data_IF_179006586107
#
_entry.id   IF_179006586107
#
_cell.length_a   1.000
_cell.length_b   1.000
_cell.length_c   1.000
_cell.angle_alpha   90.00
_cell.angle_beta   90.00
_cell.angle_gamma   90.00
#
_symmetry.space_group_name_H-M   'P 1'
#
loop_
_entity.id
_entity.type
_entity.pdbx_description
1 polymer ?
#
# COMPACT_ATOMS: atom_id res chain seq x y z
N UNK A 1 -3.50 4.59 -41.90
CA UNK A 1 -3.10 5.89 -41.64
C UNK A 1 -2.54 7.15 -42.15
N UNK A 2 -2.63 7.90 -41.88
CA UNK A 2 -2.14 9.02 -42.50
C UNK A 2 -0.89 9.25 -42.11
N UNK A 3 0.17 9.17 -42.75
CA UNK A 3 1.25 9.75 -42.19
C UNK A 3 1.59 11.23 -42.01
N UNK A 4 1.94 11.74 -40.93
CA UNK A 4 2.54 13.44 -40.49
C UNK A 4 3.82 13.98 -40.79
N UNK A 5 4.81 14.39 -41.37
CA UNK A 5 5.86 14.55 -41.47
C UNK A 5 5.66 16.06 -40.81
N UNK A 6 6.50 15.91 -39.55
CA UNK A 6 6.88 17.34 -38.39
C UNK A 6 8.73 17.48 -38.96
N UNK A 7 8.53 18.77 -39.02
CA UNK A 7 9.99 19.41 -39.00
C UNK A 7 10.11 20.19 -37.57
N UNK A 8 11.14 19.89 -37.09
CA UNK A 8 11.63 20.32 -35.63
C UNK A 8 12.74 20.11 -35.59
N UNK A 9 13.58 21.09 -35.23
CA UNK A 9 14.86 21.36 -34.74
C UNK A 9 15.51 20.35 -33.59
N UNK A 10 16.70 19.41 -34.05
CA UNK A 10 17.66 18.35 -33.16
C UNK A 10 17.35 18.67 -31.20
N UNK A 11 17.42 20.11 -31.39
CA UNK A 11 17.25 20.29 -30.12
C UNK A 11 16.26 19.84 -29.47
N UNK A 12 14.90 21.09 -29.95
CA UNK A 12 13.54 20.77 -29.49
C UNK A 12 13.16 19.10 -29.45
N UNK A 13 13.60 18.28 -30.81
CA UNK A 13 13.32 17.06 -30.70
C UNK A 13 14.08 16.61 -29.48
N UNK A 14 14.81 16.27 -29.50
CA UNK A 14 15.67 15.95 -28.18
C UNK A 14 14.92 16.74 -26.61
N UNK A 15 14.15 17.83 -26.38
CA UNK A 15 13.58 18.08 -25.15
C UNK A 15 12.42 17.88 -25.51
N UNK A 16 11.63 17.54 -26.16
CA UNK A 16 10.34 16.65 -26.24
C UNK A 16 10.80 15.19 -25.84
N UNK A 17 11.72 14.56 -26.54
CA UNK A 17 12.04 12.85 -26.26
C UNK A 17 12.12 12.88 -24.90
N UNK A 18 12.90 13.56 -23.93
CA UNK A 18 13.19 13.34 -22.77
C UNK A 18 12.02 13.94 -21.81
N UNK A 19 11.08 14.65 -22.47
CA UNK A 19 9.55 14.85 -21.96
C UNK A 19 8.83 13.74 -21.48
N UNK A 20 8.50 13.13 -23.14
CA UNK A 20 7.50 11.90 -22.83
C UNK A 20 8.28 11.10 -22.49
N UNK A 21 9.74 10.66 -22.54
CA UNK A 21 10.18 9.51 -21.63
C UNK A 21 10.55 10.11 -19.92
N UNK A 22 10.05 11.40 -19.68
CA UNK A 22 10.22 11.66 -18.04
C UNK A 22 8.32 11.19 -17.85
N UNK A 23 7.32 11.59 -18.83
CA UNK A 23 5.90 11.13 -18.36
C UNK A 23 5.24 9.69 -18.88
N UNK A 24 6.97 9.26 -19.13
CA UNK A 24 6.43 7.42 -19.91
C UNK A 24 5.48 7.08 -20.61
N UNK A 25 5.68 8.45 -21.91
CA UNK A 25 4.46 8.32 -23.20
C UNK A 25 5.42 7.67 -24.40
N UNK A 26 5.15 7.36 -25.29
CA UNK A 26 5.92 7.73 -26.42
C UNK A 26 5.58 9.18 -27.35
N UNK A 27 6.90 9.63 -27.55
CA UNK A 27 6.37 10.54 -28.96
C UNK A 27 5.18 10.97 -29.59
N UNK A 28 5.21 9.26 -30.09
CA UNK A 28 3.78 9.38 -31.00
C UNK A 28 2.79 9.16 -30.51
N UNK A 29 2.29 8.60 -29.19
CA UNK A 29 1.33 9.04 -28.36
C UNK A 29 0.92 10.54 -28.11
N UNK A 30 2.15 11.01 -27.54
CA UNK A 30 2.30 12.21 -27.27
C UNK A 30 1.96 13.29 -28.23
N UNK A 31 2.38 13.51 -29.27
CA UNK A 31 1.73 13.64 -30.19
C UNK A 31 -0.06 13.55 -31.44
N UNK A 32 -0.14 12.57 -31.16
CA UNK A 32 -1.22 11.66 -31.72
C UNK A 32 -2.55 12.39 -30.88
N UNK A 33 -2.55 12.69 -29.38
CA UNK A 33 -2.95 13.14 -28.48
C UNK A 33 -3.28 14.94 -28.81
N UNK A 34 -2.17 15.54 -28.92
CA UNK A 34 -1.70 16.74 -29.54
C UNK A 34 -2.78 16.77 -30.79
N UNK A 35 -2.38 16.31 -31.80
CA UNK A 35 -3.47 15.83 -32.78
C UNK A 35 -4.89 15.49 -32.70
N UNK A 36 -5.38 14.82 -32.33
CA UNK A 36 -6.61 14.91 -31.79
C UNK A 36 -7.72 15.96 -30.89
N UNK A 37 -6.66 16.64 -29.79
CA UNK A 37 -7.10 17.74 -28.92
C UNK A 37 -6.90 19.28 -29.97
N UNK A 38 -6.33 19.35 -31.30
CA UNK A 38 -6.42 19.97 -31.82
C UNK A 38 -7.53 20.41 -33.24
N UNK A 39 -7.80 18.85 -33.17
CA UNK A 39 -8.69 18.87 -34.30
C UNK A 39 -10.10 19.40 -33.25
N UNK A 40 -9.96 18.99 -32.25
CA UNK A 40 -11.50 18.84 -31.69
C UNK A 40 -11.79 20.58 -31.06
N UNK A 41 -10.59 21.24 -30.89
CA UNK A 41 -11.13 22.25 -30.34
C UNK A 41 -9.86 23.47 -31.30
N UNK A 42 -9.53 23.82 -32.62
CA UNK A 42 -8.93 24.43 -33.15
C UNK A 42 -8.40 25.82 -32.26
N UNK A 43 -9.74 26.85 -31.56
CA UNK A 43 -9.15 27.72 -31.31
C UNK A 43 -8.97 28.26 -29.57
N UNK A 44 -9.09 26.71 -28.91
CA UNK A 44 -8.36 27.03 -27.70
C UNK A 44 -6.33 26.97 -27.32
N UNK A 45 -6.18 27.77 -26.86
CA UNK A 45 -4.76 28.12 -26.48
C UNK A 45 -4.20 26.42 -26.19
N UNK A 46 -3.45 25.93 -26.55
CA UNK A 46 -2.56 24.54 -26.37
C UNK A 46 -2.14 25.10 -24.76
N UNK A 47 -2.68 24.61 -23.69
CA UNK A 47 -2.52 24.06 -22.45
C UNK A 47 -1.92 22.96 -22.53
N UNK A 48 -0.23 22.88 -22.36
CA UNK A 48 0.11 21.75 -22.48
C UNK A 48 0.00 20.88 -21.56
N UNK A 49 -0.27 19.53 -21.65
CA UNK A 49 -0.65 18.29 -21.14
C UNK A 49 0.36 18.51 -20.03
N UNK A 50 -0.23 18.30 -18.81
CA UNK A 50 0.12 17.95 -17.37
C UNK A 50 -0.36 16.58 -17.24
N UNK A 51 0.79 15.72 -16.87
CA UNK A 51 0.70 14.26 -15.84
C UNK A 51 -0.91 14.60 -14.86
N UNK A 52 -1.51 13.49 -15.15
CA UNK A 52 -2.72 14.26 -13.41
C UNK A 52 -1.87 14.00 -12.48
N UNK A 53 -1.90 14.69 -11.54
CA UNK A 53 -0.86 14.78 -10.70
C UNK A 53 -1.21 13.39 -9.55
N UNK A 54 -0.26 12.85 -9.02
CA UNK A 54 -0.80 11.84 -8.36
C UNK A 54 -0.28 12.17 -7.15
N UNK A 55 -0.79 11.41 -5.80
CA UNK A 55 -0.27 11.40 -4.24
C UNK A 55 -0.76 9.74 -4.03
N UNK A 56 0.65 9.44 -3.51
CA UNK A 56 1.13 8.32 -2.97
C UNK A 56 0.48 8.11 -1.35
N UNK A 57 -0.14 6.82 -0.87
CA UNK A 57 -0.49 6.91 0.30
C UNK A 57 0.04 5.74 0.94
N UNK A 58 0.45 5.90 1.75
CA UNK A 58 1.56 5.04 3.05
C UNK A 58 0.69 4.09 3.72
N UNK A 59 1.01 3.00 4.17
CA UNK A 59 -0.09 1.90 5.06
C UNK A 59 -0.89 2.70 6.04
N UNK A 60 0.37 3.79 7.24
CA UNK A 60 -0.80 4.06 7.93
C UNK A 60 -1.89 5.32 7.80
N UNK A 61 -1.65 5.67 6.60
CA UNK A 61 -3.08 6.61 5.86
C UNK A 61 -3.60 5.71 5.34
N UNK A 62 -3.58 4.94 4.19
CA UNK A 62 -4.52 3.54 3.81
C UNK A 62 -5.12 2.98 4.91
N UNK A 63 -4.80 2.81 6.30
CA UNK A 63 -5.80 2.52 7.48
C UNK A 63 -6.66 3.15 7.80
N UNK A 64 -6.39 4.21 7.36
CA UNK A 64 -7.40 5.67 8.05
C UNK A 64 -8.27 5.85 6.90
N UNK A 65 -8.38 5.21 5.77
CA UNK A 65 -9.07 5.60 4.85
C UNK A 65 -10.07 4.16 4.71
N UNK A 66 -9.34 3.19 4.48
CA UNK A 66 -10.28 1.59 4.93
C UNK A 66 -10.76 1.82 6.10
N UNK A 67 -10.09 2.23 6.86
CA UNK A 67 -11.08 2.19 8.57
C UNK A 67 -12.21 3.25 8.34
N UNK A 68 -12.50 4.38 7.67
CA UNK A 68 -13.61 5.08 7.26
C UNK A 68 -13.27 6.46 8.00
N UNK A 69 -12.27 6.61 8.50
CA UNK A 69 -12.31 7.62 10.13
C UNK A 69 -12.60 9.03 8.92
N UNK A 70 -12.55 9.94 10.15
CA UNK A 70 -13.41 10.93 9.54
C UNK A 70 -11.57 11.63 8.87
N UNK A 71 -10.73 11.91 9.35
CA UNK A 71 -9.18 11.93 8.48
C UNK A 71 -9.19 11.24 7.29
N UNK A 72 -9.46 9.86 7.18
CA UNK A 72 -9.06 9.19 5.98
C UNK A 72 -10.41 9.56 5.01
N UNK A 73 -11.53 9.63 5.14
CA UNK A 73 -12.02 10.40 4.04
C UNK A 73 -12.11 12.29 3.48
N UNK A 74 -11.76 12.74 4.87
CA UNK A 74 -10.92 13.79 4.59
C UNK A 74 -9.72 14.04 3.39
N UNK A 75 -8.65 13.09 3.56
CA UNK A 75 -8.07 13.34 2.59
C UNK A 75 -8.54 12.64 0.94
N UNK A 76 -9.49 11.75 0.95
CA UNK A 76 -9.74 11.11 -0.55
C UNK A 76 -10.09 12.07 -0.87
N UNK A 77 -11.34 13.01 0.20
CA UNK A 77 -11.99 13.62 -0.69
C UNK A 77 -11.47 15.06 -1.16
N UNK A 78 -10.34 15.47 -0.46
CA UNK A 78 -9.51 16.61 -0.79
C UNK A 78 -8.53 16.12 -2.50
N UNK A 79 -8.58 15.07 -2.42
CA UNK A 79 -7.71 14.30 -3.70
C UNK A 79 -8.51 14.25 -4.51
N UNK A 80 -9.82 13.87 -4.98
CA UNK A 80 -10.97 13.75 -5.31
C UNK A 80 -11.22 14.90 -5.72
N UNK A 81 -11.93 16.10 -5.23
CA UNK A 81 -12.12 17.41 -5.35
C UNK A 81 -11.12 18.12 -6.27
N UNK A 82 -9.96 17.69 -6.25
CA UNK A 82 -8.64 18.33 -6.70
C UNK A 82 -8.56 17.65 -8.12
N UNK A 83 -8.99 16.39 -8.91
CA UNK A 83 -9.00 15.71 -9.58
C UNK A 83 -7.37 14.81 -9.58
N UNK A 84 -6.77 14.92 -8.08
CA UNK A 84 -5.68 14.55 -7.95
C UNK A 84 -5.47 12.81 -8.08
N UNK A 85 -4.93 12.03 -8.66
CA UNK A 85 -5.25 10.54 -8.40
C UNK A 85 -4.54 9.90 -7.33
N UNK A 86 -4.84 9.65 -5.85
CA UNK A 86 -4.55 8.93 -5.27
C UNK A 86 -3.72 7.04 -5.42
N UNK A 87 -3.31 6.60 -5.21
CA UNK A 87 -2.26 5.82 -5.70
C UNK A 87 -1.25 4.86 -4.71
N UNK A 88 -1.13 3.60 -4.18
CA UNK A 88 -0.64 3.29 -3.13
C UNK A 88 0.34 2.10 -3.82
N UNK A 89 1.12 1.39 -3.10
CA UNK A 89 2.09 -0.13 -3.32
C UNK A 89 1.18 -1.19 -2.76
N UNK A 90 1.61 -2.17 -3.40
CA UNK A 90 0.96 -3.52 -2.85
C UNK A 90 1.61 -3.93 -1.32
N UNK A 91 2.93 -3.51 -1.29
CA UNK A 91 3.46 -3.44 0.00
C UNK A 91 2.58 -3.00 1.35
N UNK A 92 2.38 -1.63 1.20
CA UNK A 92 1.68 -1.17 1.91
C UNK A 92 -0.05 -2.19 2.44
N UNK A 93 -0.34 -2.56 1.68
CA UNK A 93 -1.59 -3.66 1.43
C UNK A 93 -1.34 -4.54 2.46
N UNK A 94 -0.34 -5.17 2.16
CA UNK A 94 0.40 -6.30 2.72
C UNK A 94 0.95 -5.89 4.08
N UNK A 95 1.34 -5.19 4.17
CA UNK A 95 1.50 -4.15 5.73
C UNK A 95 0.07 -4.31 6.40
N UNK A 96 -1.07 -4.02 6.04
CA UNK A 96 -2.59 -4.04 6.27
C UNK A 96 -2.97 -5.48 6.91
N UNK A 97 -1.94 -6.42 5.68
CA UNK A 97 -2.84 -7.86 6.49
C UNK A 97 -1.87 -8.76 7.44
N UNK A 98 -0.73 -8.01 7.28
CA UNK A 98 0.33 -8.29 8.28
C UNK A 98 -0.28 -8.36 10.11
N UNK A 99 -0.53 -6.91 9.77
CA UNK A 99 -1.46 -6.79 11.50
C UNK A 99 -2.71 -7.04 11.63
N UNK A 100 -4.08 -7.57 10.36
CA UNK A 100 -4.98 -8.02 10.58
C UNK A 100 -4.56 -9.71 10.95
N UNK A 101 -3.41 -10.08 10.30
CA UNK A 101 -3.23 -11.48 10.92
C UNK A 101 -2.26 -11.69 12.45
N UNK A 102 -2.37 -10.66 12.96
CA UNK A 102 -1.64 -10.40 14.15
C UNK A 102 -0.08 -10.94 14.34
N UNK A 103 0.40 -10.95 12.82
CA UNK A 103 2.10 -11.64 12.54
C UNK A 103 2.97 -10.03 13.58
N UNK A 104 2.02 -8.68 13.51
CA UNK A 104 2.99 -7.82 13.67
C UNK A 104 2.40 -6.76 14.89
N UNK A 105 3.18 -6.50 15.66
CA UNK A 105 2.66 -6.13 16.72
C UNK A 105 2.25 -4.41 16.82
N UNK A 106 0.57 -4.27 16.96
CA UNK A 106 0.20 -3.27 17.05
C UNK A 106 1.12 -2.54 18.32
N UNK A 107 1.78 -1.59 18.41
CA UNK A 107 2.62 -1.15 18.89
C UNK A 107 1.94 -0.19 20.47
N UNK A 108 1.11 0.23 19.60
CA UNK A 108 -0.28 1.08 20.27
C UNK A 108 -1.29 0.40 21.61
N UNK A 109 -0.68 1.04 23.05
CA UNK A 109 -1.50 0.28 24.13
C UNK A 109 -2.59 -0.14 23.95
N UNK A 110 -2.88 -1.11 25.06
CA UNK A 110 -4.54 -1.69 24.90
C UNK A 110 -5.35 -0.73 25.16
N UNK A 111 -5.43 0.70 25.37
CA UNK A 111 -6.16 1.48 25.40
C UNK A 111 -6.32 1.82 23.67
N UNK A 112 -5.51 2.06 23.28
CA UNK A 112 -5.60 2.20 21.44
C UNK A 112 -6.18 1.28 20.44
N UNK A 113 -6.41 1.03 20.98
CA UNK A 113 -7.17 -0.67 19.60
C UNK A 113 -8.60 -0.60 19.54
N UNK A 114 -9.13 0.36 20.71
CA UNK A 114 -10.33 0.84 20.37
C UNK A 114 -10.74 1.53 19.50
N UNK A 115 -9.38 2.42 19.85
CA UNK A 115 -9.33 3.68 18.43
C UNK A 115 -8.42 3.47 17.34
N UNK A 116 -8.39 2.12 16.94
CA UNK A 116 -7.28 1.42 16.10
C UNK A 116 -8.78 1.60 14.26
N UNK A 117 -7.91 2.46 13.46
CA UNK A 117 -8.63 2.99 12.47
C UNK A 117 -9.41 1.58 11.65
N UNK A 118 -8.64 0.10 11.81
CA UNK A 118 -9.10 -0.93 11.40
C UNK A 118 -9.64 -1.38 12.46
N UNK A 119 -10.31 -0.85 13.82
CA UNK A 119 -11.25 -1.44 14.57
C UNK A 119 -11.90 -2.58 14.44
N UNK A 120 -12.63 -2.76 13.20
CA UNK A 120 -13.91 -3.31 12.86
C UNK A 120 -13.17 -4.52 11.64
N UNK A 121 -12.25 -4.72 11.12
CA UNK A 121 -11.36 -5.85 11.22
C UNK A 121 -10.70 -6.75 12.22
N UNK A 122 -10.37 -5.53 13.35
CA UNK A 122 -9.51 -6.51 14.19
C UNK A 122 -10.40 -7.00 15.51
N UNK A 123 -11.30 -7.82 14.71
CA UNK A 123 -11.91 -8.47 15.73
C UNK A 123 -11.16 -9.30 16.71
N UNK A 124 -11.97 -9.28 18.20
CA UNK A 124 -10.81 -10.62 19.32
C UNK A 124 -10.70 -11.55 18.53
N UNK A 125 -12.10 -11.93 17.77
CA UNK A 125 -11.97 -13.48 17.28
C UNK A 125 -11.15 -13.76 16.18
N UNK A 126 -10.66 -12.52 15.78
CA UNK A 126 -9.51 -13.05 14.04
C UNK A 126 -8.50 -12.63 15.28
N UNK A 127 -8.04 -11.76 16.13
CA UNK A 127 -6.28 -11.15 16.27
C UNK A 127 -6.10 -12.00 17.70
N UNK A 128 -6.86 -12.44 19.14
CA UNK A 128 -6.66 -13.30 19.40
C UNK A 128 -6.45 -14.95 19.89
N UNK A 129 -7.04 -15.54 18.06
CA UNK A 129 -7.13 -17.21 17.66
C UNK A 129 -5.48 -17.63 17.98
N UNK A 130 -4.88 -16.98 16.58
CA UNK A 130 -3.41 -17.20 16.30
C UNK A 130 -2.89 -17.23 17.58
N UNK A 131 -2.43 -16.15 18.81
CA UNK A 131 -2.07 -16.12 19.73
C UNK A 131 -2.41 -16.57 20.58
N UNK A 132 -4.08 -17.26 21.02
CA UNK A 132 -4.19 -18.21 22.22
C UNK A 132 -4.30 -19.90 21.50
N UNK A 133 -4.53 -20.03 20.49
CA UNK A 133 -4.26 -21.47 19.85
C UNK A 133 -3.24 -22.01 20.10
N UNK A 134 -2.40 -21.55 20.05
CA UNK A 134 -0.05 -22.07 20.30
C UNK A 134 0.40 -21.50 21.48
N UNK A 135 -0.18 -21.27 22.65
CA UNK A 135 0.27 -20.81 23.98
C UNK A 135 0.47 -21.94 24.80
N UNK A 136 0.36 -22.95 24.32
CA UNK A 136 1.03 -24.26 24.76
C UNK A 136 2.08 -25.09 24.54
N UNK A 137 2.65 -24.56 23.41
CA UNK A 137 3.59 -25.73 22.85
C UNK A 137 5.07 -24.67 23.38
N UNK A 138 6.33 -25.74 24.06
CA UNK A 138 7.44 -25.85 23.77
C UNK A 138 8.18 -25.16 23.10
N UNK A 139 6.92 -24.34 21.88
CA UNK A 139 8.14 -24.29 20.19
C UNK A 139 7.37 -22.65 20.13
N UNK A 140 8.39 -21.64 19.58
CA UNK A 140 8.16 -19.96 18.97
C UNK A 140 6.33 -20.70 18.72
N UNK A 141 5.67 -19.69 20.03
CA UNK A 141 4.28 -19.64 19.03
C UNK A 141 3.95 -18.79 17.65
N UNK A 142 5.26 -17.92 17.00
CA UNK A 142 5.38 -17.24 15.77
C UNK A 142 5.69 -17.89 14.97
N UNK A 143 6.32 -19.12 15.01
CA UNK A 143 6.63 -19.92 14.39
C UNK A 143 5.40 -21.31 13.82
N UNK A 144 4.70 -21.50 14.77
CA UNK A 144 3.96 -22.30 14.89
C UNK A 144 2.78 -21.98 14.46
N UNK A 145 2.36 -20.38 14.58
CA UNK A 145 1.38 -19.51 13.83
C UNK A 145 1.66 -19.78 12.02
N UNK A 146 3.19 -19.11 11.59
CA UNK A 146 2.93 -19.57 10.33
C UNK A 146 3.01 -20.65 9.36
N UNK A 147 3.43 -21.98 10.62
CA UNK A 147 3.42 -23.21 9.84
C UNK A 147 1.89 -23.99 9.78
N UNK A 148 1.39 -23.59 10.94
CA UNK A 148 -0.10 -24.06 10.68
C UNK A 148 -1.25 -23.19 9.58
N UNK A 149 -0.84 -21.82 9.63
CA UNK A 149 -1.79 -20.89 8.71
C UNK A 149 -1.45 -21.61 6.98
N UNK A 150 -0.12 -22.47 6.90
CA UNK A 150 -0.34 -22.48 5.35
C UNK A 150 -1.05 -23.73 5.50
N UNK A 151 -0.54 -25.05 6.46
CA UNK A 151 -0.98 -26.39 6.51
C UNK A 151 -2.59 -26.37 6.44
N UNK A 152 -3.01 -25.74 6.79
CA UNK A 152 -4.48 -25.63 7.97
C UNK A 152 -5.44 -25.75 6.18
N UNK A 153 -4.69 -25.27 5.35
CA UNK A 153 -5.55 -25.58 3.58
C UNK A 153 -5.68 -27.41 3.31
N UNK A 154 -5.07 -28.17 4.22
CA UNK A 154 -5.35 -29.39 4.38
C UNK A 154 -7.01 -29.66 5.04
N UNK A 155 -7.32 -28.88 5.87
CA UNK A 155 -8.28 -29.42 6.88
C UNK A 155 -9.53 -28.40 6.12
N UNK A 156 -9.37 -27.42 5.12
CA UNK A 156 -10.62 -26.50 4.27
C UNK A 156 -11.44 -27.75 3.82
N UNK A 157 -11.20 -28.98 3.39
CA UNK A 157 -11.90 -29.93 2.65
C UNK A 157 -13.46 -30.29 3.33
N UNK A 158 -14.17 -30.58 2.55
CA UNK A 158 -15.80 -30.45 3.16
C UNK A 158 -16.16 -31.43 3.67
N UNK A 159 -15.75 -32.67 4.13
CA UNK A 159 -15.49 -33.73 4.69
C UNK A 159 -14.62 -34.54 5.69
N UNK A 160 -13.43 -32.94 6.02
CA UNK A 160 -12.04 -33.17 6.39
C UNK A 160 -12.42 -33.68 7.95
N UNK A 161 -13.42 -32.29 8.61
CA UNK A 161 -13.72 -32.69 10.34
C UNK A 161 -14.59 -33.85 10.64
N UNK A 162 -15.46 -33.97 9.66
CA UNK A 162 -16.69 -35.46 10.03
C UNK A 162 -15.87 -36.62 9.67
N UNK A 163 -15.03 -36.57 8.67
CA UNK A 163 -14.37 -37.85 8.64
C UNK A 163 -13.21 -38.21 9.61
N UNK A 164 -12.64 -37.27 10.05
CA UNK A 164 -11.39 -37.73 11.24
C UNK A 164 -12.65 -37.87 13.31
N UNK A 165 -13.67 -37.18 12.58
CA UNK A 165 -14.50 -37.44 13.88
C UNK A 165 -15.00 -39.29 14.25
N UNK A 166 -15.21 -39.55 13.17
CA UNK A 166 -15.35 -41.28 12.57
C UNK A 166 -13.90 -42.17 12.65
N UNK A 167 -12.63 -41.32 12.30
CA UNK A 167 -11.47 -42.34 12.50
C UNK A 167 -10.94 -41.90 14.10
N UNK A 168 -11.45 -40.49 14.72
CA UNK A 168 -10.76 -40.81 16.26
C UNK A 168 -12.19 -42.06 16.98
N UNK A 169 -12.73 -42.00 16.41
CA UNK A 169 -14.08 -43.39 17.39
C UNK A 169 -13.70 -44.37 16.84
N UNK A 170 -13.26 -44.45 15.91
CA UNK A 170 -13.25 -45.98 14.97
C UNK A 170 -11.02 -46.57 15.91
N UNK A 171 -10.23 -45.51 15.66
CA UNK A 171 -9.19 -45.79 15.92
C UNK A 171 -8.42 -45.46 17.38
N UNK A 172 -8.88 -44.35 18.34
CA UNK A 172 -8.50 -44.02 19.53
C UNK A 172 -8.95 -44.99 20.89
N UNK A 173 -8.07 -45.22 21.68
CA UNK A 173 -8.46 -45.52 22.45
C UNK A 173 -9.26 -44.66 23.58
N UNK A 174 -10.12 -45.20 24.35
CA UNK A 174 -11.41 -44.12 24.94
C UNK A 174 -10.56 -42.95 25.99
N UNK A 175 -9.33 -43.50 26.34
CA UNK A 175 -8.43 -42.63 27.05
C UNK A 175 -8.15 -40.88 26.32
N UNK A 176 -7.40 -41.50 24.99
CA UNK A 176 -6.95 -40.34 24.00
C UNK A 176 -8.15 -39.90 23.52
N UNK A 177 -9.25 -40.38 23.48
CA UNK A 177 -10.68 -39.56 22.75
C UNK A 177 -11.02 -37.82 22.69
N UNK A 178 -10.34 -37.37 23.79
CA UNK A 178 -11.14 -36.68 24.67
C UNK A 178 -10.12 -35.30 23.68
N UNK A 179 -8.14 -35.78 24.30
CA UNK A 179 -7.56 -34.83 23.56
C UNK A 179 -7.41 -35.40 21.89
N UNK A 180 -8.09 -36.08 21.70
CA UNK A 180 -7.69 -35.87 20.00
C UNK A 180 -8.75 -34.91 19.33
N UNK A 181 -10.01 -34.86 20.49
CA UNK A 181 -11.41 -33.79 19.39
C UNK A 181 -11.00 -32.79 19.80
N UNK A 182 -10.62 -32.38 21.62
CA UNK A 182 -10.03 -31.29 21.94
C UNK A 182 -9.28 -30.55 20.48
N UNK A 183 -7.90 -31.52 19.69
CA UNK A 183 -7.11 -30.78 18.77
C UNK A 183 -7.95 -30.41 17.72
N UNK A 184 -8.60 -31.75 17.39
CA UNK A 184 -9.91 -31.39 16.05
C UNK A 184 -10.57 -30.16 15.70
N UNK A 185 -11.12 -30.01 17.18
CA UNK A 185 -11.56 -28.38 17.72
C UNK A 185 -11.01 -27.65 17.21
N UNK A 186 -9.55 -27.58 17.79
CA UNK A 186 -8.83 -26.69 17.88
C UNK A 186 -8.03 -26.18 16.02
N UNK A 187 -7.96 -27.66 15.30
CA UNK A 187 -7.77 -27.03 13.92
C UNK A 187 -9.25 -26.58 13.23
N UNK A 188 -10.42 -26.92 14.08
CA UNK A 188 -11.86 -26.18 12.92
C UNK A 188 -11.36 -25.02 13.38
N UNK A 189 -11.16 -24.04 14.44
CA UNK A 189 -10.80 -23.03 15.10
C UNK A 189 -10.14 -22.14 14.36
N UNK A 190 -9.30 -22.71 13.89
CA UNK A 190 -7.92 -22.39 12.82
C UNK A 190 -8.74 -21.88 11.81
N UNK A 191 -8.98 -23.33 11.24
CA UNK A 191 -9.98 -22.89 9.58
C UNK A 191 -11.09 -21.67 9.86
N UNK A 192 -11.69 -21.80 10.56
CA UNK A 192 -12.79 -20.70 10.59
C UNK A 192 -12.47 -18.97 11.03
N UNK A 193 -10.60 -19.74 11.80
CA UNK A 193 -10.18 -18.09 11.82
C UNK A 193 -9.72 -17.53 10.49
N UNK A 194 -8.92 -18.93 9.72
CA UNK A 194 -8.18 -18.00 8.23
C UNK A 194 -9.40 -17.96 7.10
N UNK A 195 -10.43 -18.55 7.22
CA UNK A 195 -12.04 -18.04 6.13
C UNK A 195 -12.08 -16.18 7.06
N UNK A 196 -12.63 -16.05 7.65
CA UNK A 196 -12.61 -14.70 8.20
C UNK A 196 -11.41 -14.09 8.21
N UNK A 197 -9.98 -14.31 8.08
CA UNK A 197 -9.22 -13.55 7.52
C UNK A 197 -9.53 -13.26 6.44
N UNK A 198 -9.50 -14.16 5.78
CA UNK A 198 -9.19 -13.81 4.07
C UNK A 198 -10.78 -12.88 3.63
N UNK A 199 -11.59 -13.45 4.17
CA UNK A 199 -12.93 -12.56 4.01
C UNK A 199 -12.63 -10.77 4.23
N UNK A 200 -11.74 -11.26 5.53
CA UNK A 200 -11.18 -9.07 5.84
C UNK A 200 -10.07 -9.17 4.89
N UNK A 201 -9.61 -9.66 4.32
CA UNK A 201 -8.52 -8.92 2.98
C UNK A 201 -9.55 -8.62 1.77
N UNK A 202 -10.11 -9.45 1.73
CA UNK A 202 -11.16 -9.24 0.78
C UNK A 202 -12.40 -7.70 0.61
N UNK A 203 -12.69 -7.52 1.54
CA UNK A 203 -13.08 -5.96 2.69
C UNK A 203 -12.50 -4.93 1.91
N UNK A 204 -10.95 -5.57 2.71
CA UNK A 204 -10.10 -4.48 2.40
C UNK A 204 -9.44 -3.78 1.03
N UNK A 205 -9.87 -4.82 0.23
CA UNK A 205 -9.63 -4.69 -1.15
C UNK A 205 -10.58 -3.95 -1.49
N UNK A 206 -11.76 -4.02 -1.38
CA UNK A 206 -12.68 -3.50 -1.73
C UNK A 206 -12.47 -2.08 -1.49
N UNK A 207 -12.65 -2.21 0.02
CA UNK A 207 -12.40 -0.49 0.30
C UNK A 207 -11.50 0.21 -0.20
N UNK A 208 -10.31 0.05 -0.24
CA UNK A 208 -8.90 0.58 -0.92
C UNK A 208 -10.02 0.82 -2.41
N UNK A 209 -10.49 0.39 -3.42
CA UNK A 209 -11.26 0.33 -4.67
C UNK A 209 -12.36 1.35 -4.86
N UNK A 210 -12.84 1.33 -3.71
CA UNK A 210 -14.31 2.14 -3.68
C UNK A 210 -14.25 3.40 -2.64
N UNK A 211 -12.79 3.75 -2.50
CA UNK A 211 -12.41 4.74 -2.39
C UNK A 211 -11.32 5.75 -3.64
N UNK A 212 -11.38 5.00 -4.44
CA UNK A 212 -10.61 5.17 -5.60
C UNK A 212 -9.24 4.89 -5.85
N UNK A 213 -8.27 4.49 -4.21
CA UNK A 213 -7.25 4.36 -4.43
C UNK A 213 -6.47 3.15 -5.39
N UNK A 214 -5.32 3.73 -6.49
CA UNK A 214 -5.00 2.48 -7.73
C UNK A 214 -3.79 2.10 -6.37
N UNK A 215 -3.56 0.67 -6.51
CA UNK A 215 -2.76 -0.19 -6.11
C UNK A 215 -2.17 -0.56 -7.26
N UNK A 216 -0.73 -0.17 -7.24
CA UNK A 216 0.31 -0.73 -7.80
C UNK A 216 0.90 -2.22 -7.12
N UNK A 217 1.58 -2.68 -8.16
CA UNK A 217 2.10 -4.22 -7.90
C UNK A 217 3.61 -4.06 -7.91
N UNK A 218 4.06 -5.28 -7.49
CA UNK A 218 5.95 -5.02 -7.31
C UNK A 218 6.73 -5.16 -8.63
N UNK A 219 5.81 -5.71 -9.62
CA UNK A 219 6.80 -5.91 -11.04
C UNK A 219 6.36 -4.84 -12.02
N UNK A 220 4.74 -3.65 -11.71
CA UNK A 220 4.90 -3.21 -12.56
C UNK A 220 5.52 -1.69 -11.80
N UNK A 221 6.24 -1.42 -10.87
CA UNK A 221 6.94 -0.72 -10.51
C UNK A 221 8.75 -0.84 -10.57
N UNK A 222 8.75 -2.36 -10.06
CA UNK A 222 9.97 -2.82 -9.68
C UNK A 222 10.65 -3.41 -10.74
N UNK A 223 9.12 -4.00 -12.13
CA UNK A 223 9.95 -4.55 -13.19
C UNK A 223 9.92 -3.41 -14.25
N UNK A 224 9.41 -2.10 -14.22
CA UNK A 224 9.77 -1.31 -15.47
C UNK A 224 10.85 -0.57 -15.80
N UNK A 225 10.33 -0.18 -17.26
CA UNK A 225 11.93 -0.02 -18.03
C UNK A 225 12.73 1.02 -16.95
N UNK A 226 11.81 2.05 -16.24
CA UNK A 226 12.30 3.11 -15.75
C UNK A 226 12.96 2.72 -14.38
N UNK A 227 13.20 1.57 -13.85
CA UNK A 227 13.41 0.58 -12.74
C UNK A 227 14.85 0.46 -13.04
N UNK A 228 15.15 -0.53 -14.47
CA UNK A 228 16.02 -0.85 -14.74
C UNK A 228 17.07 0.49 -15.69
N UNK A 229 16.64 1.56 -15.82
CA UNK A 229 17.75 2.51 -16.57
C UNK A 229 18.36 3.28 -15.54
N UNK A 230 16.83 3.81 -14.18
CA UNK A 230 17.51 4.91 -13.48
C UNK A 230 17.29 4.39 -11.84
N UNK A 231 15.88 3.54 -11.95
CA UNK A 231 15.66 3.19 -10.47
C UNK A 231 16.89 2.39 -9.60
N UNK A 232 17.48 1.44 -10.13
CA UNK A 232 18.31 0.78 -9.59
C UNK A 232 19.71 1.82 -9.05
N UNK A 233 19.83 2.92 -10.01
CA UNK A 233 20.90 3.43 -9.19
C UNK A 233 20.43 4.47 -8.27
N UNK A 234 18.75 4.94 -8.39
CA UNK A 234 18.40 5.84 -7.42
C UNK A 234 18.40 4.58 -6.12
N UNK A 235 18.35 3.54 -6.25
CA UNK A 235 18.20 2.57 -4.53
C UNK A 235 19.46 2.66 -4.47
N UNK A 236 20.87 2.38 -5.05
CA UNK A 236 21.63 2.15 -4.84
C UNK A 236 22.36 3.74 -3.94
N UNK A 237 22.25 4.62 -4.62
CA UNK A 237 22.11 5.83 -4.06
C UNK A 237 21.44 6.74 -2.85
N UNK A 238 20.21 6.11 -2.57
CA UNK A 238 19.94 6.24 -1.61
C UNK A 238 19.86 5.29 -0.05
N UNK A 239 20.18 4.07 -0.81
CA UNK A 239 21.28 2.96 0.44
C UNK A 239 22.49 3.57 0.99
N UNK A 240 23.22 4.18 0.26
CA UNK A 240 24.72 4.62 0.62
C UNK A 240 24.64 5.89 1.21
N UNK A 241 23.70 6.77 0.56
CA UNK A 241 23.95 8.43 0.93
C UNK A 241 22.38 8.57 1.54
N UNK A 242 21.83 8.07 2.13
CA UNK A 242 20.41 8.35 3.04
C UNK A 242 20.20 7.56 4.49
N UNK A 243 19.93 8.18 5.56
CA UNK A 243 19.75 7.61 6.80
C UNK A 243 18.22 7.41 6.85
N UNK A 244 17.16 6.78 5.68
CA UNK A 244 15.87 6.58 5.26
C UNK A 244 16.16 5.42 5.91
N UNK A 245 15.20 4.78 7.02
CA UNK A 245 14.67 3.58 7.45
C UNK A 245 14.83 2.39 6.32
N UNK A 246 15.28 1.22 6.47
CA UNK A 246 15.33 -0.06 5.02
C UNK A 246 14.08 -0.57 4.47
N UNK A 247 13.39 -0.36 5.71
CA UNK A 247 11.94 -0.36 5.56
C UNK A 247 10.97 0.04 4.82
N UNK A 248 11.32 1.21 4.68
CA UNK A 248 10.45 2.66 4.23
C UNK A 248 11.03 2.96 3.25
N UNK A 249 12.58 2.76 2.96
CA UNK A 249 13.12 3.15 1.30
C UNK A 249 12.59 2.49 0.46
N UNK A 250 11.65 1.55 0.14
CA UNK A 250 10.98 0.75 -1.05
C UNK A 250 10.05 1.40 -1.23
N UNK A 251 9.34 2.02 -0.76
CA UNK A 251 8.07 2.87 -0.15
C UNK A 251 8.16 4.43 -1.02
N UNK A 252 9.36 5.15 -0.51
CA UNK A 252 10.27 6.09 -0.99
C UNK A 252 10.25 5.97 -2.41
N UNK A 253 10.80 4.97 -2.57
CA UNK A 253 11.30 4.64 -4.27
C UNK A 253 10.12 4.44 -4.90
N UNK A 254 9.31 3.38 -4.69
CA UNK A 254 7.85 3.01 -5.45
C UNK A 254 7.07 4.98 -5.10
N UNK A 255 6.78 5.29 -4.88
CA UNK A 255 6.30 6.84 -4.83
C UNK A 255 7.26 7.42 -6.12
N UNK A 256 7.96 7.42 -5.84
CA UNK A 256 9.64 8.04 -7.32
C UNK A 256 9.13 7.24 -8.32
N UNK A 257 9.05 6.28 -8.38
CA UNK A 257 8.87 5.58 -9.54
C UNK A 257 7.46 5.76 -10.33
N UNK A 258 6.74 6.13 -9.38
CA UNK A 258 5.27 6.19 -9.94
C UNK A 258 4.73 7.88 -10.23
N UNK A 259 5.92 8.47 -9.82
CA UNK A 259 5.82 9.99 -10.27
C UNK A 259 4.82 10.46 -8.85
N UNK A 260 5.03 10.17 -7.77
CA UNK A 260 3.96 11.21 -6.82
C UNK A 260 4.56 12.44 -6.25
N UNK A 261 3.54 13.42 -6.72
CA UNK A 261 3.95 14.53 -6.35
C UNK A 261 3.74 14.78 -4.61
N UNK A 262 3.41 13.62 -3.95
CA UNK A 262 3.12 13.95 -2.73
C UNK A 262 3.56 12.45 -1.85
N UNK A 263 4.46 12.45 -0.59
CA UNK A 263 4.26 11.03 -0.22
C UNK A 263 3.47 11.78 1.12
N UNK A 264 1.73 10.84 1.51
CA UNK A 264 1.33 11.06 2.67
C UNK A 264 1.40 9.85 3.65
N UNK A 265 2.03 10.83 4.80
CA UNK A 265 2.39 9.41 6.14
C UNK A 265 1.66 9.98 7.03
N UNK A 266 0.98 9.54 8.00
CA UNK A 266 1.40 9.65 9.94
C UNK A 266 2.10 10.00 10.54
N UNK A 267 3.65 9.31 9.96
CA UNK A 267 5.10 9.09 10.38
C UNK A 267 5.38 10.74 10.66
N UNK A 268 5.74 11.78 10.97
CA UNK A 268 5.92 12.86 10.85
C UNK A 268 7.67 12.78 11.63
N UNK A 269 7.96 12.11 12.27
CA UNK A 269 9.60 12.23 12.66
C UNK A 269 10.38 11.22 12.25
N UNK A 270 9.40 10.49 11.96
CA UNK A 270 11.01 9.51 11.07
C UNK A 270 10.54 9.45 9.51
N UNK A 271 9.56 9.39 8.83
CA UNK A 271 9.32 9.55 7.45
C UNK A 271 9.31 11.14 6.95
N UNK A 272 8.20 11.78 7.47
CA UNK A 272 8.36 13.58 6.72
C UNK A 272 9.35 14.17 7.41
N UNK A 273 9.75 14.10 8.26
CA UNK A 273 11.22 15.00 9.37
C UNK A 273 12.31 14.42 8.16
N UNK A 274 12.72 13.46 9.50
CA UNK A 274 13.98 12.49 8.97
C UNK A 274 14.33 12.19 7.18
N UNK A 275 13.49 11.20 6.88
CA UNK A 275 13.41 10.30 5.76
C UNK A 275 13.49 11.80 4.60
N UNK A 276 12.87 12.96 4.66
CA UNK A 276 12.49 13.83 3.58
C UNK A 276 13.36 14.57 3.05
N UNK A 277 14.18 14.94 4.85
CA UNK A 277 15.92 16.18 4.47
C UNK A 277 16.78 14.94 4.35
N UNK A 278 16.66 13.70 4.57
CA UNK A 278 17.25 12.87 4.41
C UNK A 278 17.88 12.45 3.03
N UNK A 279 16.73 12.81 2.13
CA UNK A 279 16.56 12.71 0.57
C UNK A 279 17.05 13.65 0.00
N UNK A 280 18.76 14.09 -0.41
CA UNK A 280 19.03 14.73 -0.94
C UNK A 280 18.61 15.86 -2.21
N UNK A 281 18.90 17.53 -2.58
CA UNK A 281 18.04 18.31 -3.14
C UNK A 281 18.06 17.97 -4.70
N UNK A 282 18.91 17.00 -4.71
CA UNK A 282 19.38 16.33 -6.43
C UNK A 282 18.39 14.78 -6.34
N UNK A 283 17.52 14.51 -5.66
CA UNK A 283 16.44 13.47 -5.69
C UNK A 283 15.12 14.10 -6.44
N UNK A 284 14.86 13.27 -7.38
CA UNK A 284 13.16 13.49 -7.86
C UNK A 284 12.60 14.18 -6.83
N UNK A 285 12.13 15.54 -6.56
CA UNK A 285 10.97 16.48 -5.87
C UNK A 285 9.15 15.17 -5.71
N UNK A 286 9.58 14.96 -4.47
CA UNK A 286 8.16 14.33 -3.93
C UNK A 286 8.07 15.10 -2.43
N UNK A 287 6.26 15.71 -2.61
CA UNK A 287 6.59 16.41 -0.94
C UNK A 287 6.33 15.34 -0.42
N UNK A 288 6.96 15.14 1.00
CA UNK A 288 6.05 14.53 2.25
C UNK A 288 5.26 15.51 3.51
N UNK A 289 4.00 14.48 3.59
CA UNK A 289 2.73 15.02 4.08
C UNK A 289 2.55 14.35 5.26
N UNK A 290 1.55 15.29 6.04
CA UNK A 290 1.43 14.72 6.79
C UNK A 290 -0.49 14.62 6.59
N UNK A 291 -1.48 13.37 6.81
CA UNK A 291 -2.55 13.64 5.88
C UNK A 291 -3.55 15.09 6.66
N UNK A 292 -3.02 15.64 7.47
CA UNK A 292 -3.96 16.72 8.22
C UNK A 292 -3.52 17.99 7.17
N UNK A 293 -2.91 17.84 6.36
CA UNK A 293 -1.94 18.97 5.84
C UNK A 293 -2.22 18.90 4.04
N UNK A 294 -2.96 17.70 4.01
CA UNK A 294 -2.98 16.94 1.86
C UNK A 294 -3.50 19.07 1.98
N UNK A 295 -4.91 19.27 2.01
CA UNK A 295 -5.31 20.15 1.77
C UNK A 295 -4.27 21.50 1.57
N UNK A 296 -3.68 21.91 1.87
CA UNK A 296 -2.43 23.15 2.42
C UNK A 296 -1.32 22.44 1.29
N UNK A 297 -1.01 21.11 0.95
CA UNK A 297 -0.47 20.59 0.22
C UNK A 297 -0.48 20.84 -1.37
N UNK A 298 -2.16 20.75 -1.57
CA UNK A 298 -2.79 20.86 -2.98
C UNK A 298 -3.25 21.90 -3.17
N UNK A 299 -3.06 23.36 -2.30
CA UNK A 299 -3.40 24.18 -2.39
C UNK A 299 -2.33 25.72 -3.33
N UNK A 300 -0.82 25.05 -2.49
CA UNK A 300 0.44 25.49 -2.62
C UNK A 300 0.88 24.99 -3.59
N UNK A 301 0.60 23.81 -4.20
CA UNK A 301 0.73 23.00 -5.45
C UNK A 301 2.15 22.05 -5.70
N UNK A 302 1.90 21.48 -3.95
CA UNK A 302 3.15 20.98 -3.52
C UNK A 302 4.26 21.65 -3.46
N UNK A 303 4.09 22.77 -3.67
CA UNK A 303 5.94 23.63 -3.55
C UNK A 303 6.57 23.50 -2.22
N UNK A 304 6.47 22.88 -1.02
CA UNK A 304 7.15 22.70 0.11
C UNK A 304 7.27 20.81 -0.49
N UNK A 305 8.66 21.06 0.16
CA UNK A 305 9.20 19.49 0.43
C UNK A 305 8.76 18.97 1.44
N UNK A 306 8.12 19.76 2.97
CA UNK A 306 7.22 18.82 4.01
C UNK A 306 5.73 19.81 4.35
N UNK A 307 5.34 19.26 4.56
CA UNK A 307 3.85 19.64 5.20
C UNK A 307 3.70 18.81 6.57
N UNK A 308 4.64 19.16 7.84
CA UNK A 308 4.72 18.68 9.09
C UNK A 308 3.29 18.87 9.77
N UNK A 309 2.70 17.95 11.01
CA UNK A 309 1.40 18.54 11.70
C UNK A 309 2.16 19.61 12.55
N UNK A 310 1.28 21.08 12.45
CA UNK A 310 0.99 22.06 13.68
C UNK A 310 2.12 21.15 15.14
N UNK A 311 3.06 21.92 15.20
CA UNK A 311 3.68 21.73 16.85
C UNK A 311 2.13 22.50 17.80
N UNK A 312 1.08 22.01 18.42
CA UNK A 312 0.54 22.50 19.01
C UNK A 312 1.68 23.08 20.36
N UNK A 313 1.75 24.48 20.58
CA UNK A 313 2.19 25.24 21.25
C UNK A 313 1.55 25.05 22.37
N UNK A 314 2.10 23.81 23.66
CA UNK A 314 2.52 23.60 24.66
C UNK A 314 2.65 24.76 26.19
#
# INVERSE_FOLDING_TARGET
MKSINIQISDERWLGLQARADRWGVSIEELLSRVVEKVAHDPHKPFVPWQPKKRVFIDTNVLALIVGNTSLGKSVIKHLEDSGIEAITFSKCVYELYSLLKGTTSDRRDKKSRNNHPLKDFLQPQINDIGQKLFRNTNIDHKANTYYWFDLCEEWMWSDYFESYEELIQKYCVQSGQEEAREMLALQKNFVDWKIALRQAFSEVNKKISDNGVTVFHYFEVFGSDWYQFEGFSWEQAFAQDSLLPNEDFELVLAAIALQANAFVTSDDSDLIWRGGLSLGLNSPHISFCCPERIKEAIDTDFAFRFYRREQKSE
#
